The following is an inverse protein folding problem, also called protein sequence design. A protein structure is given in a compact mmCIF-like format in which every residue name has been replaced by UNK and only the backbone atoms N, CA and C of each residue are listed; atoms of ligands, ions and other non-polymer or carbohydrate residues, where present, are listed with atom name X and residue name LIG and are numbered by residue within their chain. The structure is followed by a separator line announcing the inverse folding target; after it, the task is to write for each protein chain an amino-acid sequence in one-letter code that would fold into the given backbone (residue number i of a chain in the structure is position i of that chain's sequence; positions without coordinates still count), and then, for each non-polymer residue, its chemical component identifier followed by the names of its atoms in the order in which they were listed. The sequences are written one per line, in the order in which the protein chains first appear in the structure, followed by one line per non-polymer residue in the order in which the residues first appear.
data_IF_952396318822
#
_entry.id   IF_952396318822
#
_cell.length_a   1.000
_cell.length_b   1.000
_cell.length_c   1.000
_cell.angle_alpha   90.00
_cell.angle_beta   90.00
_cell.angle_gamma   90.00
#
_symmetry.space_group_name_H-M   'P 1'
#
loop_
_entity.id
_entity.type
_entity.pdbx_description
1 polymer ?
#
# COMPACT_ATOMS: atom_id res chain seq x y z
N UNK A 1 -11.18 -36.28 45.91
CA UNK A 1 -10.38 -35.47 47.05
C UNK A 1 -9.03 -34.86 45.78
N UNK A 2 -8.44 -34.16 45.43
CA UNK A 2 -9.19 -32.84 45.40
C UNK A 2 -8.44 -31.62 44.65
N UNK A 3 -9.37 -30.44 44.28
CA UNK A 3 -9.26 -29.72 43.79
C UNK A 3 -7.41 -28.93 43.81
N UNK A 4 -7.22 -27.34 43.20
CA UNK A 4 -6.63 -27.15 42.23
C UNK A 4 -5.06 -26.41 42.23
N UNK A 5 -5.14 -25.68 41.58
CA UNK A 5 -4.28 -24.20 42.06
C UNK A 5 -3.07 -24.05 41.51
N UNK A 6 -2.26 -23.58 40.26
CA UNK A 6 -1.95 -22.06 40.08
C UNK A 6 -1.27 -21.74 41.29
N UNK A 7 -0.15 -20.37 41.04
CA UNK A 7 -0.60 -18.99 41.14
C UNK A 7 0.59 -18.68 41.27
N UNK A 8 0.98 -17.43 40.58
CA UNK A 8 1.50 -16.23 40.94
C UNK A 8 3.53 -15.90 41.73
N UNK A 9 3.76 -15.18 41.00
CA UNK A 9 4.18 -13.74 41.18
C UNK A 9 5.27 -13.42 42.82
N UNK A 10 5.93 -12.78 42.20
CA UNK A 10 6.46 -11.54 43.60
C UNK A 10 8.12 -11.51 43.82
N UNK A 11 8.61 -10.91 43.50
CA UNK A 11 9.42 -9.81 43.75
C UNK A 11 9.71 -10.01 45.24
N UNK A 12 10.89 -9.59 45.61
CA UNK A 12 11.24 -9.60 47.03
C UNK A 12 12.39 -8.36 47.51
N UNK A 13 11.60 -7.10 47.66
CA UNK A 13 13.26 -5.65 48.66
C UNK A 13 13.29 -6.68 49.38
N UNK A 14 14.19 -5.97 50.29
CA UNK A 14 15.36 -4.75 50.19
C UNK A 14 16.61 -5.27 51.30
N UNK A 15 17.43 -4.26 51.50
CA UNK A 15 18.24 -3.71 52.40
C UNK A 15 19.68 -3.93 53.08
N UNK A 16 20.30 -2.86 53.00
CA UNK A 16 21.37 -2.04 54.07
C UNK A 16 22.75 -2.13 53.72
N UNK A 17 22.92 -0.80 54.29
CA UNK A 17 24.42 -0.13 54.24
C UNK A 17 25.55 -0.02 55.34
N UNK A 18 27.01 -0.07 54.14
CA UNK A 18 27.83 0.68 55.02
C UNK A 18 29.07 0.88 53.67
N UNK A 19 30.28 1.40 53.99
CA UNK A 19 31.28 2.59 54.74
C UNK A 19 31.73 2.94 53.86
N UNK A 20 31.88 4.58 53.72
CA UNK A 20 32.72 5.38 53.99
C UNK A 20 34.02 4.84 53.83
N UNK A 21 34.57 5.86 52.22
CA UNK A 21 36.51 5.81 52.37
C UNK A 21 36.20 6.78 50.99
N UNK A 22 35.16 7.06 50.56
CA UNK A 22 35.30 7.79 49.03
C UNK A 22 35.31 9.67 48.78
N UNK A 23 34.45 10.18 49.83
CA UNK A 23 34.34 11.31 49.85
C UNK A 23 34.92 12.15 50.02
N UNK A 24 36.44 11.48 50.48
CA UNK A 24 37.87 12.90 50.48
C UNK A 24 38.27 13.54 49.05
N UNK A 25 38.45 12.33 48.26
CA UNK A 25 39.07 12.71 46.96
C UNK A 25 37.78 13.14 45.99
N UNK A 26 36.52 13.40 45.93
CA UNK A 26 36.20 14.05 45.06
C UNK A 26 35.50 15.11 45.25
N UNK A 27 35.98 15.93 46.21
CA UNK A 27 35.52 17.47 46.79
C UNK A 27 37.07 18.20 46.08
N UNK A 28 37.68 17.58 46.37
CA UNK A 28 39.24 18.44 45.86
C UNK A 28 39.13 18.72 44.21
N UNK A 29 38.41 17.61 43.32
CA UNK A 29 39.00 17.65 42.21
C UNK A 29 37.61 19.09 41.45
N UNK A 30 36.53 19.06 42.23
CA UNK A 30 35.62 19.49 41.51
C UNK A 30 36.02 21.22 42.17
N UNK A 31 36.53 21.76 43.06
CA UNK A 31 37.10 22.84 43.41
C UNK A 31 38.12 23.82 42.26
N UNK A 32 38.73 23.13 41.15
CA UNK A 32 39.40 23.38 40.83
C UNK A 32 39.11 23.72 38.96
N UNK A 33 37.66 23.16 38.74
CA UNK A 33 37.22 22.81 37.37
C UNK A 33 36.30 24.14 37.05
N UNK A 34 35.60 24.76 38.04
CA UNK A 34 34.61 25.82 38.35
C UNK A 34 35.63 27.36 38.48
N UNK A 35 36.63 27.32 37.98
CA UNK A 35 37.18 28.77 38.29
C UNK A 35 37.82 29.44 37.00
N UNK A 36 38.13 28.53 35.85
CA UNK A 36 38.01 28.46 34.83
C UNK A 36 36.65 29.07 33.18
N UNK A 37 35.83 28.33 33.64
CA UNK A 37 34.73 28.10 32.28
C UNK A 37 34.06 29.63 32.54
N UNK A 38 33.66 30.95 33.40
CA UNK A 38 33.16 32.02 33.12
C UNK A 38 33.80 32.58 32.21
N UNK A 39 34.57 33.06 31.70
CA UNK A 39 34.56 33.71 30.45
C UNK A 39 35.14 34.03 29.34
N UNK A 40 34.14 32.93 28.50
CA UNK A 40 34.11 33.07 27.14
C UNK A 40 32.32 32.22 26.57
N UNK A 41 31.56 33.13 27.11
CA UNK A 41 30.11 33.58 25.75
C UNK A 41 29.98 35.37 25.64
N UNK A 42 30.45 35.27 25.11
CA UNK A 42 30.09 36.64 24.21
C UNK A 42 28.40 36.65 24.21
N UNK A 43 28.27 38.20 24.81
CA UNK A 43 26.58 38.53 24.48
C UNK A 43 26.83 39.12 23.01
N UNK A 44 26.36 38.25 22.03
CA UNK A 44 25.95 37.86 20.86
C UNK A 44 24.18 38.74 20.78
N UNK A 45 24.15 39.92 20.42
CA UNK A 45 23.01 40.20 20.61
C UNK A 45 21.62 39.72 20.25
N UNK A 46 20.46 39.26 20.13
CA UNK A 46 19.44 38.89 19.54
C UNK A 46 18.89 39.90 18.14
N UNK A 47 20.18 39.73 17.44
CA UNK A 47 19.04 39.98 16.25
C UNK A 47 17.82 40.11 15.88
N UNK A 48 17.05 40.73 15.60
CA UNK A 48 15.63 40.33 14.82
C UNK A 48 15.39 39.32 14.31
N UNK A 49 14.61 38.06 14.72
CA UNK A 49 14.84 36.56 13.96
C UNK A 49 13.82 37.24 12.51
N UNK A 50 14.85 36.96 11.67
CA UNK A 50 14.46 36.87 10.18
C UNK A 50 13.16 36.05 10.05
N UNK A 51 11.97 36.47 10.21
CA UNK A 51 10.45 36.07 9.54
C UNK A 51 11.21 34.96 8.56
N UNK A 52 10.95 34.07 9.01
CA UNK A 52 11.25 32.86 7.52
C UNK A 52 10.20 32.53 7.02
N UNK A 53 9.46 33.15 5.55
CA UNK A 53 8.27 33.29 4.73
C UNK A 53 7.90 31.82 5.13
N UNK A 54 6.65 31.80 6.18
CA UNK A 54 5.87 30.65 6.16
C UNK A 54 5.29 30.60 4.76
N UNK A 55 5.77 29.46 4.31
CA UNK A 55 5.25 28.27 3.13
C UNK A 55 3.58 28.27 2.81
N UNK A 56 3.04 29.08 2.26
CA UNK A 56 1.54 28.57 1.76
C UNK A 56 1.22 27.38 2.03
N UNK A 57 0.05 27.03 2.86
CA UNK A 57 -0.41 25.80 2.72
C UNK A 57 -0.74 25.21 1.20
N UNK A 58 -0.20 24.24 0.63
CA UNK A 58 -0.03 23.44 -0.74
C UNK A 58 -1.74 22.91 -0.65
N UNK A 59 -2.50 23.83 -1.21
CA UNK A 59 -4.02 23.00 -1.07
C UNK A 59 -3.65 22.10 -2.55
N UNK A 60 -4.40 20.73 -2.37
CA UNK A 60 -4.43 20.04 -3.56
C UNK A 60 -5.19 20.02 -4.87
N UNK A 61 -4.78 20.72 -5.64
CA UNK A 61 -5.75 20.62 -7.17
C UNK A 61 -6.45 19.31 -7.36
N UNK A 62 -7.81 19.40 -6.93
CA UNK A 62 -8.85 18.78 -7.63
C UNK A 62 -8.14 17.95 -8.97
N UNK A 63 -8.50 16.98 -8.77
CA UNK A 63 -8.39 15.36 -10.04
C UNK A 63 -9.56 15.80 -10.96
N UNK A 64 -10.00 16.13 -11.67
CA UNK A 64 -11.14 15.47 -12.40
C UNK A 64 -11.44 14.36 -12.92
N UNK A 65 -12.86 13.55 -12.98
CA UNK A 65 -13.10 12.46 -12.88
C UNK A 65 -14.22 12.46 -14.13
N UNK A 66 -13.91 10.96 -14.54
CA UNK A 66 -14.25 10.44 -15.59
C UNK A 66 -15.49 8.83 -15.70
N UNK A 67 -16.09 8.81 -15.94
CA UNK A 67 -16.88 7.42 -15.65
C UNK A 67 -16.85 6.86 -17.87
N UNK A 68 -16.41 5.56 -17.43
CA UNK A 68 -16.47 4.88 -18.55
C UNK A 68 -17.32 3.34 -17.91
N UNK A 69 -18.40 2.96 -19.39
CA UNK A 69 -18.47 1.97 -19.30
C UNK A 69 -17.75 0.81 -20.36
N UNK A 70 -17.59 -0.20 -19.28
CA UNK A 70 -16.49 -1.45 -19.69
C UNK A 70 -17.34 -2.75 -19.82
N UNK A 71 -17.18 -3.36 -20.91
CA UNK A 71 -17.62 -4.88 -21.80
C UNK A 71 -16.51 -5.81 -21.43
N UNK A 72 -16.23 -6.76 -20.82
CA UNK A 72 -15.73 -7.48 -21.47
C UNK A 72 -16.54 -8.81 -22.12
N UNK A 73 -15.52 -9.47 -23.20
CA UNK A 73 -16.32 -10.33 -24.04
C UNK A 73 -15.25 -11.75 -24.13
N UNK A 74 -15.93 -12.60 -23.72
CA UNK A 74 -15.79 -14.07 -24.37
C UNK A 74 -16.47 -14.63 -25.18
N UNK A 75 -16.04 -14.86 -26.62
CA UNK A 75 -16.43 -15.40 -27.71
C UNK A 75 -16.23 -16.55 -28.26
N UNK A 76 -16.68 -17.91 -28.70
CA UNK A 76 -16.17 -19.18 -28.97
C UNK A 76 -17.66 -20.07 -28.70
N UNK A 77 -16.94 -21.42 -29.43
CA UNK A 77 -18.06 -22.40 -29.48
C UNK A 77 -18.72 -22.95 -28.31
N UNK A 78 -17.74 -23.51 -27.42
CA UNK A 78 -17.68 -23.73 -26.11
C UNK A 78 -17.68 -22.87 -24.68
N UNK A 79 -16.28 -23.18 -24.02
CA UNK A 79 -16.54 -22.57 -22.77
C UNK A 79 -14.92 -22.06 -22.35
N UNK A 80 -14.48 -21.02 -21.80
CA UNK A 80 -13.39 -20.57 -21.38
C UNK A 80 -13.14 -20.97 -19.92
N UNK A 81 -12.20 -21.51 -19.82
CA UNK A 81 -11.72 -21.95 -18.51
C UNK A 81 -10.44 -20.50 -17.48
N UNK A 82 -10.27 -21.11 -16.46
CA UNK A 82 -9.46 -19.55 -15.61
C UNK A 82 -9.67 -18.36 -15.95
N UNK A 83 -10.99 -17.67 -16.10
CA UNK A 83 -11.32 -16.67 -16.61
C UNK A 83 -10.84 -15.43 -15.20
N UNK A 84 -9.92 -14.76 -15.58
CA UNK A 84 -9.37 -13.87 -14.71
C UNK A 84 -9.66 -12.04 -15.21
N UNK A 85 -10.13 -11.51 -14.69
CA UNK A 85 -10.20 -9.95 -15.18
C UNK A 85 -10.08 -8.87 -14.20
N UNK A 86 -9.53 -7.73 -14.68
CA UNK A 86 -9.98 -6.39 -13.71
C UNK A 86 -11.08 -5.61 -13.90
N UNK A 87 -12.10 -5.80 -12.71
CA UNK A 87 -13.12 -5.16 -12.69
C UNK A 87 -13.04 -3.74 -11.89
N UNK A 88 -14.31 -3.37 -11.61
CA UNK A 88 -14.52 -1.59 -11.15
C UNK A 88 -13.28 -1.38 -9.96
N UNK A 89 -12.92 -0.39 -9.57
CA UNK A 89 -12.06 -0.38 -8.52
C UNK A 89 -10.74 -1.20 -8.83
N UNK A 90 -10.69 -1.73 -9.60
CA UNK A 90 -9.17 -2.44 -9.75
C UNK A 90 -9.18 -3.60 -9.23
N UNK A 91 -10.99 -4.37 -8.86
CA UNK A 91 -10.98 -5.58 -7.81
C UNK A 91 -10.58 -6.89 -9.34
N UNK A 92 -9.95 -7.63 -8.58
CA UNK A 92 -9.82 -8.90 -9.50
C UNK A 92 -10.38 -9.90 -9.41
N UNK A 93 -11.52 -9.99 -10.09
CA UNK A 93 -12.21 -11.14 -10.40
C UNK A 93 -12.09 -12.78 -11.25
N UNK A 94 -12.36 -13.71 -10.79
CA UNK A 94 -12.21 -14.70 -11.01
C UNK A 94 -13.47 -15.73 -11.18
N UNK A 95 -13.37 -16.65 -12.22
CA UNK A 95 -14.36 -17.63 -12.81
C UNK A 95 -13.03 -18.54 -12.56
N UNK A 96 -13.66 -20.01 -12.52
CA UNK A 96 -12.65 -21.55 -13.40
C UNK A 96 -13.54 -21.79 -14.27
N UNK A 97 -14.43 -21.66 -14.77
CA UNK A 97 -15.19 -21.56 -15.87
C UNK A 97 -16.90 -20.76 -16.23
N UNK A 98 -16.50 -20.64 -17.78
CA UNK A 98 -18.01 -19.76 -18.01
C UNK A 98 -18.43 -20.41 -19.54
N UNK A 99 -19.33 -20.18 -19.77
CA UNK A 99 -20.05 -20.47 -21.22
C UNK A 99 -19.86 -19.73 -22.21
N UNK A 100 -19.52 -20.19 -23.33
CA UNK A 100 -19.64 -18.87 -24.70
C UNK A 100 -20.72 -18.91 -25.60
N UNK A 101 -21.26 -17.61 -25.84
CA UNK A 101 -20.73 -16.40 -25.36
C UNK A 101 -20.74 -15.61 -24.40
N UNK A 102 -19.69 -15.30 -23.61
CA UNK A 102 -20.19 -14.67 -22.02
C UNK A 102 -19.89 -12.85 -22.29
N UNK A 103 -20.47 -12.32 -21.24
CA UNK A 103 -19.65 -11.07 -21.04
C UNK A 103 -19.60 -10.51 -19.44
N UNK A 104 -19.25 -9.80 -19.36
CA UNK A 104 -19.30 -8.64 -17.89
C UNK A 104 -19.42 -7.80 -18.13
N UNK A 105 -20.35 -6.61 -17.50
CA UNK A 105 -20.24 -4.90 -17.47
C UNK A 105 -20.11 -4.29 -16.08
N UNK A 106 -19.44 -3.38 -16.26
CA UNK A 106 -19.46 -2.42 -15.64
C UNK A 106 -18.55 -1.16 -15.52
N UNK A 107 -19.12 -0.38 -14.67
CA UNK A 107 -18.34 1.19 -14.49
C UNK A 107 -17.00 1.55 -14.12
N UNK A 108 -16.22 1.93 -14.89
CA UNK A 108 -14.86 2.37 -14.13
C UNK A 108 -14.70 3.98 -14.02
N UNK A 109 -14.44 4.35 -12.83
CA UNK A 109 -14.50 6.03 -12.52
C UNK A 109 -13.03 5.94 -12.55
N UNK A 110 -11.94 6.61 -13.04
CA UNK A 110 -10.96 7.41 -13.19
C UNK A 110 -11.14 8.59 -13.27
N UNK A 111 -9.63 9.13 -12.85
CA UNK A 111 -8.83 10.60 -13.48
C UNK A 111 -8.66 10.99 -14.88
N UNK A 112 -9.46 11.89 -15.25
CA UNK A 112 -10.06 12.92 -16.96
C UNK A 112 -8.33 13.01 -17.70
N UNK A 113 -8.67 12.08 -18.49
CA UNK A 113 -7.16 11.95 -19.57
C UNK A 113 -6.23 11.09 -19.38
N UNK A 114 -6.60 10.10 -18.16
CA UNK A 114 -5.69 8.61 -18.10
C UNK A 114 -6.12 7.85 -18.87
N UNK A 115 -5.08 6.58 -19.43
CA UNK A 115 -5.51 5.65 -19.64
C UNK A 115 -5.80 4.52 -18.77
N UNK A 116 -7.10 4.01 -18.09
CA UNK A 116 -7.30 3.28 -17.01
C UNK A 116 -6.55 1.96 -17.61
N UNK A 117 -6.30 1.09 -16.67
CA UNK A 117 -5.62 -0.33 -17.17
C UNK A 117 -6.72 -0.97 -17.67
N UNK A 118 -7.02 -2.15 -18.54
CA UNK A 118 -8.24 -3.17 -18.48
C UNK A 118 -7.84 -4.60 -18.99
N UNK A 119 -8.36 -5.18 -18.13
CA UNK A 119 -7.48 -6.98 -18.64
C UNK A 119 -8.30 -7.84 -18.70
N UNK A 120 -8.74 -8.52 -19.14
CA UNK A 120 -9.14 -9.74 -19.01
C UNK A 120 -7.99 -11.56 -19.61
N UNK A 121 -8.03 -12.68 -18.94
CA UNK A 121 -7.42 -13.18 -19.09
C UNK A 121 -8.25 -14.68 -19.60
N UNK A 122 -7.94 -15.72 -20.32
CA UNK A 122 -8.73 -16.75 -20.33
C UNK A 122 -7.92 -18.21 -21.00
N UNK A 123 -8.14 -19.24 -20.51
CA UNK A 123 -7.71 -20.29 -20.84
C UNK A 123 -9.01 -21.27 -22.13
N UNK A 124 -7.93 -22.00 -23.19
CA UNK A 124 -9.54 -22.35 -24.36
C UNK A 124 -8.77 -23.83 -23.76
N UNK A 125 -10.14 -24.07 -23.72
CA UNK A 125 -10.34 -25.58 -23.20
C UNK A 125 -10.16 -26.94 -23.91
N UNK A 126 -10.59 -26.81 -25.20
CA UNK A 126 -10.62 -27.37 -26.16
C UNK A 126 -10.49 -26.88 -27.84
N UNK A 127 -11.29 -27.71 -28.87
CA UNK A 127 -10.84 -27.14 -30.36
C UNK A 127 -11.97 -26.30 -30.62
N UNK A 128 -11.18 -25.83 -31.57
CA UNK A 128 -11.98 -24.10 -31.60
C UNK A 128 -11.49 -23.14 -31.61
N UNK A 129 -11.56 -21.58 -31.60
CA UNK A 129 -11.33 -20.71 -31.59
C UNK A 129 -12.11 -19.97 -29.98
N UNK A 130 -11.38 -19.46 -29.43
CA UNK A 130 -11.35 -18.66 -28.68
C UNK A 130 -11.42 -17.11 -28.47
N UNK A 131 -12.14 -16.07 -28.46
CA UNK A 131 -11.47 -15.03 -28.56
C UNK A 131 -12.41 -14.19 -27.51
N UNK A 132 -11.47 -13.09 -26.88
CA UNK A 132 -11.92 -12.06 -25.96
C UNK A 132 -11.77 -10.58 -26.67
N UNK A 133 -12.80 -10.24 -26.07
CA UNK A 133 -12.40 -8.70 -26.85
C UNK A 133 -13.30 -7.52 -25.40
N UNK A 134 -12.37 -6.70 -25.88
CA UNK A 134 -12.66 -5.30 -24.28
C UNK A 134 -13.28 -3.97 -25.15
N UNK A 135 -14.43 -3.51 -24.74
CA UNK A 135 -15.38 -3.23 -25.10
C UNK A 135 -15.62 -1.46 -24.12
N UNK A 136 -14.56 -0.65 -24.44
CA UNK A 136 -15.01 0.79 -24.30
C UNK A 136 -15.59 1.68 -24.33
N UNK A 137 -17.27 2.16 -23.85
CA UNK A 137 -17.72 3.49 -24.22
C UNK A 137 -18.19 2.80 -25.51
N UNK A 138 -18.22 1.69 -25.98
CA UNK A 138 -19.08 0.99 -27.10
C UNK A 138 -18.10 0.73 -28.01
N UNK A 139 -16.50 1.22 -27.77
CA UNK A 139 -15.36 1.46 -28.87
C UNK A 139 -14.71 -0.27 -28.37
N UNK A 140 -14.07 -0.84 -29.46
CA UNK A 140 -13.33 -2.18 -29.04
C UNK A 140 -11.78 -1.27 -28.89
N UNK A 141 -11.56 -1.75 -27.57
CA UNK A 141 -9.98 -1.24 -27.08
C UNK A 141 -9.28 -2.46 -27.49
N UNK A 142 -8.88 -3.55 -27.30
CA UNK A 142 -8.43 -4.72 -27.32
C UNK A 142 -9.15 -5.97 -27.83
N UNK A 143 -8.78 -6.99 -28.97
CA UNK A 143 -9.17 -8.43 -29.22
C UNK A 143 -8.05 -8.94 -29.31
N UNK A 144 -8.19 -10.28 -29.12
CA UNK A 144 -7.59 -11.80 -29.33
C UNK A 144 -8.05 -12.50 -29.84
N UNK A 145 -7.48 -13.57 -30.56
CA UNK A 145 -8.18 -14.90 -30.74
C UNK A 145 -7.16 -16.02 -30.29
N UNK A 146 -7.32 -17.07 -29.74
CA UNK A 146 -6.84 -18.23 -29.75
C UNK A 146 -7.33 -19.53 -30.54
N UNK A 147 -6.45 -20.44 -31.10
CA UNK A 147 -7.31 -21.41 -31.50
C UNK A 147 -6.64 -22.54 -30.69
N UNK A 148 -5.64 -22.46 -30.53
CA UNK A 148 -4.86 -23.49 -29.78
C UNK A 148 -5.34 -23.89 -28.35
N UNK A 149 -5.94 -25.41 -28.37
CA UNK A 149 -6.09 -26.32 -27.25
C UNK A 149 -5.11 -26.49 -26.19
N UNK A 150 -5.79 -25.58 -24.73
CA UNK A 150 -5.46 -25.64 -23.79
C UNK A 150 -4.29 -24.29 -23.45
N UNK A 151 -4.36 -23.20 -24.38
CA UNK A 151 -3.35 -21.71 -24.18
C UNK A 151 -4.12 -21.01 -23.67
N UNK A 152 -3.66 -20.66 -23.11
CA UNK A 152 -3.66 -19.08 -21.97
C UNK A 152 -3.56 -17.84 -22.61
N UNK A 153 -4.35 -16.89 -22.97
CA UNK A 153 -4.41 -15.62 -23.28
C UNK A 153 -4.95 -14.39 -22.75
N UNK A 154 -4.55 -13.29 -23.21
CA UNK A 154 -5.11 -12.31 -22.07
C UNK A 154 -5.71 -11.03 -23.61
N UNK A 155 -6.55 -9.95 -23.29
CA UNK A 155 -7.02 -8.77 -23.89
C UNK A 155 -6.25 -7.95 -22.91
N UNK A 156 -5.82 -6.81 -23.18
CA UNK A 156 -5.51 -5.63 -22.04
C UNK A 156 -5.23 -4.46 -23.33
N UNK A 157 -5.09 -3.46 -22.28
CA UNK A 157 -4.75 -2.03 -22.69
C UNK A 157 -4.07 -1.75 -21.66
#
# INVERSE_FOLDING_TARGET
MGVPTAIRLGHDCPRRARSAGSVVVVLGVLAAAVAVTTFVVPRTARGPAREEPVAAPVVPAAVATVSHSVVYELLGAHRAQDVTYAAAGSALTQRAEVTTPWSAEFTRVGPAGRTEFYSIAARNPGPGELRCRIVVDGVVVAEKTVAEPGRQFSCAV
#
